data_IF_586276446638
#
_entry.id   IF_586276446638
#
_cell.length_a   1.000
_cell.length_b   1.000
_cell.length_c   1.000
_cell.angle_alpha   90.00
_cell.angle_beta   90.00
_cell.angle_gamma   90.00
#
_symmetry.space_group_name_H-M   'P 1'
#
loop_
_entity.id
_entity.type
_entity.pdbx_description
1 polymer ?
#
# COMPACT_ATOMS: atom_id res chain seq x y z
N UNK A 1 16.19 -59.21 -3.04
CA UNK A 1 15.95 -58.77 -4.04
C UNK A 1 14.88 -58.26 -3.55
N UNK A 2 14.93 -56.23 -3.66
CA UNK A 2 13.74 -55.50 -3.04
C UNK A 2 13.34 -54.91 -4.33
N UNK A 3 12.38 -55.01 -4.54
CA UNK A 3 11.36 -54.22 -5.53
C UNK A 3 11.52 -52.60 -5.26
N UNK A 4 11.43 -51.69 -6.04
CA UNK A 4 11.59 -50.31 -6.18
C UNK A 4 10.78 -50.27 -6.97
N UNK A 5 9.09 -49.13 -6.42
CA UNK A 5 8.64 -48.08 -7.31
C UNK A 5 7.38 -47.39 -5.90
N UNK A 6 6.89 -46.70 -6.45
CA UNK A 6 6.58 -45.51 -6.96
C UNK A 6 6.69 -44.09 -6.16
N UNK A 7 6.91 -43.42 -7.10
CA UNK A 7 6.89 -42.06 -6.58
C UNK A 7 5.05 -41.29 -6.43
N UNK A 8 4.68 -40.54 -5.43
CA UNK A 8 4.00 -39.03 -5.82
C UNK A 8 4.79 -38.20 -5.61
N UNK A 9 4.80 -37.20 -6.51
CA UNK A 9 4.89 -35.84 -6.24
C UNK A 9 3.60 -35.31 -5.85
N UNK A 10 3.58 -34.54 -5.15
CA UNK A 10 3.12 -32.80 -5.27
C UNK A 10 2.34 -32.37 -3.61
N UNK A 11 2.57 -31.48 -3.32
CA UNK A 11 2.95 -30.55 -2.36
C UNK A 11 3.67 -29.45 -2.01
N UNK A 12 3.82 -29.03 -2.63
CA UNK A 12 4.25 -27.93 -2.59
C UNK A 12 2.96 -26.50 -1.34
N UNK A 13 3.34 -26.99 -0.16
CA UNK A 13 2.44 -25.82 0.69
C UNK A 13 2.73 -24.70 0.56
N UNK A 14 1.55 -23.90 -0.22
CA UNK A 14 1.80 -22.54 -0.40
C UNK A 14 1.23 -22.36 0.99
N UNK A 15 1.45 -21.52 1.98
CA UNK A 15 0.46 -20.79 2.81
C UNK A 15 -0.22 -20.28 2.29
N UNK A 16 -1.57 -20.39 2.19
CA UNK A 16 -3.14 -19.95 1.57
C UNK A 16 -3.46 -19.75 3.43
N UNK A 17 -3.28 -18.94 4.28
CA UNK A 17 -4.05 -18.19 5.45
C UNK A 17 -3.56 -16.68 5.99
N UNK A 18 -4.62 -15.52 5.50
CA UNK A 18 -4.18 -14.61 6.28
C UNK A 18 -4.69 -13.52 5.52
N UNK A 19 -5.87 -13.29 5.00
CA UNK A 19 -6.07 -12.55 4.23
C UNK A 19 -7.18 -11.95 3.73
N UNK A 20 -8.08 -11.30 5.10
CA UNK A 20 -9.23 -10.18 5.19
C UNK A 20 -8.47 -8.91 6.02
N UNK A 21 -7.35 -9.14 6.52
CA UNK A 21 -7.05 -7.55 7.33
C UNK A 21 -6.04 -6.76 6.91
N UNK A 22 -5.21 -7.17 5.94
CA UNK A 22 -3.82 -6.97 5.54
C UNK A 22 -4.38 -5.58 4.99
N UNK A 23 -5.20 -5.70 4.43
CA UNK A 23 -5.63 -4.04 2.81
C UNK A 23 -6.08 -2.96 4.25
N UNK A 24 -7.27 -3.09 4.96
CA UNK A 24 -7.44 -2.33 6.12
C UNK A 24 -6.67 -1.81 7.35
N UNK A 25 -5.80 -2.71 7.60
CA UNK A 25 -4.69 -2.45 8.61
C UNK A 25 -3.39 -1.67 7.85
N UNK A 26 -3.16 -1.67 6.69
CA UNK A 26 -2.67 -0.97 5.37
C UNK A 26 -2.69 0.25 5.30
N UNK A 27 -4.12 0.79 5.83
CA UNK A 27 -5.03 1.56 5.44
C UNK A 27 -4.93 2.66 6.66
N UNK A 28 -5.49 2.08 7.90
CA UNK A 28 -5.13 2.37 9.37
C UNK A 28 -4.02 3.19 9.24
N UNK A 29 -2.85 2.12 9.21
CA UNK A 29 -1.32 2.56 9.05
C UNK A 29 -1.14 3.53 8.21
N UNK A 30 -1.84 3.63 7.28
CA UNK A 30 -1.09 4.51 6.02
C UNK A 30 -1.56 6.59 6.70
N UNK A 31 -2.72 6.07 7.41
CA UNK A 31 -3.98 7.40 7.91
C UNK A 31 -3.00 8.02 8.82
N UNK A 32 -2.41 7.43 9.76
CA UNK A 32 -1.91 7.49 11.36
C UNK A 32 -0.54 7.87 10.63
N UNK A 33 -0.07 7.82 9.97
CA UNK A 33 1.67 8.20 9.51
C UNK A 33 1.17 9.55 8.69
N UNK A 34 -0.01 9.50 8.10
CA UNK A 34 -0.54 10.64 7.33
C UNK A 34 -0.33 11.97 8.43
N UNK A 35 -1.09 11.56 9.21
CA UNK A 35 -2.31 12.43 10.50
C UNK A 35 -0.96 12.89 11.22
N UNK A 36 0.33 12.01 11.28
CA UNK A 36 1.83 12.53 12.19
C UNK A 36 2.27 13.61 11.03
N UNK A 37 2.71 12.96 9.81
CA UNK A 37 3.42 13.42 9.08
C UNK A 37 2.59 15.19 9.23
N UNK A 38 1.47 15.44 9.40
CA UNK A 38 0.77 16.57 9.11
C UNK A 38 0.98 17.36 9.93
N UNK A 39 1.03 17.06 11.36
CA UNK A 39 1.51 17.44 12.68
C UNK A 39 2.91 18.05 12.96
N UNK A 40 3.67 16.99 12.17
CA UNK A 40 5.20 17.46 12.44
C UNK A 40 6.15 17.86 11.24
N UNK A 41 5.27 17.88 10.16
CA UNK A 41 5.73 18.46 8.52
C UNK A 41 6.38 20.18 8.97
N UNK A 42 6.39 20.89 9.45
CA UNK A 42 6.61 22.14 10.08
C UNK A 42 7.81 21.82 10.87
N UNK A 43 8.33 20.95 11.21
CA UNK A 43 9.42 20.37 12.20
C UNK A 43 10.61 19.87 11.79
N UNK A 44 10.08 19.08 10.54
CA UNK A 44 10.58 18.44 9.55
C UNK A 44 11.76 19.01 8.71
N UNK A 45 12.88 18.68 8.80
CA UNK A 45 13.50 18.98 7.34
C UNK A 45 12.55 18.13 5.98
N UNK A 46 13.79 18.87 4.96
CA UNK A 46 12.93 18.50 3.54
C UNK A 46 13.04 17.34 2.88
N UNK A 47 14.28 16.59 3.35
CA UNK A 47 14.91 15.12 3.48
C UNK A 47 14.04 14.72 4.43
N UNK A 48 13.91 14.23 5.72
CA UNK A 48 12.97 14.02 6.92
C UNK A 48 11.69 14.16 5.63
N UNK A 49 11.01 14.93 5.54
CA UNK A 49 9.72 14.83 5.21
C UNK A 49 9.79 13.87 3.74
N UNK A 50 10.26 14.10 2.57
CA UNK A 50 10.65 13.20 1.63
C UNK A 50 10.72 12.04 1.71
N UNK A 51 11.53 11.46 2.85
CA UNK A 51 11.82 10.07 3.09
C UNK A 51 9.76 9.29 3.93
N UNK A 52 9.65 10.06 4.74
CA UNK A 52 8.75 9.91 5.34
C UNK A 52 7.01 9.68 4.24
N UNK A 53 7.06 10.57 3.19
CA UNK A 53 6.19 10.45 2.02
C UNK A 53 6.92 9.15 1.27
N UNK A 54 7.85 8.65 1.20
CA UNK A 54 8.65 7.39 0.60
C UNK A 54 8.24 6.13 1.06
N UNK A 55 8.05 6.09 2.45
CA UNK A 55 7.60 5.18 3.54
C UNK A 55 6.39 4.90 3.54
N UNK A 56 5.23 5.71 3.27
CA UNK A 56 4.28 5.65 2.89
C UNK A 56 3.43 5.40 1.87
N UNK A 57 4.17 5.64 0.57
CA UNK A 57 3.66 5.17 -0.84
C UNK A 57 3.12 3.98 -0.87
N UNK A 58 3.96 2.90 -0.67
CA UNK A 58 3.93 1.63 -0.57
C UNK A 58 2.49 1.21 -0.12
N UNK A 59 2.24 1.68 1.29
CA UNK A 59 1.17 1.10 1.63
C UNK A 59 -0.54 1.84 0.79
N UNK A 60 -0.10 2.87 0.65
CA UNK A 60 -1.34 3.31 -0.30
C UNK A 60 -1.08 2.40 -1.54
N UNK A 61 -0.01 2.14 -2.18
CA UNK A 61 0.31 1.33 -3.15
C UNK A 61 -0.06 -0.56 -2.89
N UNK A 62 -0.38 -0.82 -2.22
CA UNK A 62 -0.65 -1.78 -1.55
C UNK A 62 -2.38 -1.73 -1.11
N UNK A 63 -2.58 -0.84 -0.73
CA UNK A 63 -4.19 -0.81 -0.10
C UNK A 63 -5.30 -0.61 -1.72
N UNK A 64 -4.14 0.05 -2.39
CA UNK A 64 -5.07 0.11 -3.89
C UNK A 64 -5.11 -1.20 -4.49
N UNK A 65 -4.22 -1.99 -4.71
CA UNK A 65 -3.64 -3.42 -5.47
C UNK A 65 -4.84 -4.17 -4.53
N UNK A 66 -5.02 -4.54 -3.27
CA UNK A 66 -5.68 -5.48 -2.52
C UNK A 66 -7.22 -5.13 -2.12
N UNK A 67 -7.45 -3.20 -2.50
CA UNK A 67 -8.97 -3.07 -2.48
C UNK A 67 -9.69 -3.74 -4.04
N UNK A 68 -8.97 -3.82 -4.91
CA UNK A 68 -9.27 -4.51 -6.22
C UNK A 68 -9.46 -5.97 -6.31
N UNK A 69 -8.98 -6.72 -4.92
CA UNK A 69 -9.11 -7.95 -4.96
C UNK A 69 -10.90 -8.37 -4.01
N UNK A 70 -10.78 -7.54 -3.24
CA UNK A 70 -12.27 -7.42 -2.56
C UNK A 70 -13.03 -6.58 -3.64
N UNK A 71 -13.85 -7.46 -4.66
CA UNK A 71 -14.93 -7.03 -5.52
C UNK A 71 -15.96 -6.93 -4.30
N UNK A 72 -16.56 -5.65 -3.82
CA UNK A 72 -17.18 -5.56 -2.70
C UNK A 72 -18.13 -4.69 -3.83
N UNK A 73 -18.37 -5.39 -4.72
CA UNK A 73 -19.73 -4.94 -5.48
C UNK A 73 -21.47 -4.39 -4.65
N UNK A 74 -21.38 -2.99 -4.74
CA UNK A 74 -22.45 -2.62 -3.99
C UNK A 74 -23.67 -3.12 -5.92
N UNK A 75 -24.81 -3.41 -5.08
CA UNK A 75 -25.66 -4.17 -6.21
C UNK A 75 -25.94 -3.32 -7.45
N UNK A 76 -24.96 -2.15 -7.17
CA UNK A 76 -25.70 -1.17 -8.36
C UNK A 76 -23.92 -0.88 -8.97
N UNK A 77 -22.88 -1.64 -8.99
CA UNK A 77 -21.67 -1.34 -9.99
C UNK A 77 -20.89 -0.59 -9.41
N UNK A 78 -21.03 0.23 -8.79
CA UNK A 78 -20.38 1.25 -8.63
C UNK A 78 -18.78 1.17 -7.35
N UNK A 79 -17.74 1.55 -7.82
CA UNK A 79 -16.39 0.88 -6.89
C UNK A 79 -16.74 2.23 -6.05
N UNK A 80 -17.07 2.02 -4.74
CA UNK A 80 -16.50 2.74 -3.26
C UNK A 80 -15.22 3.14 -3.16
N UNK A 81 -14.75 4.69 -3.74
CA UNK A 81 -13.30 4.56 -3.61
C UNK A 81 -13.00 4.46 -1.87
N UNK A 82 -12.25 4.22 -1.53
CA UNK A 82 -12.12 3.76 0.01
C UNK A 82 -11.46 5.64 0.33
N UNK A 83 -12.80 5.78 1.36
CA UNK A 83 -13.19 7.38 1.17
C UNK A 83 -12.54 7.80 2.72
N UNK A 84 -10.70 7.87 3.01
CA UNK A 84 -10.09 8.37 3.96
C UNK A 84 -10.05 9.99 3.18
N UNK A 85 -10.51 10.83 3.94
CA UNK A 85 -10.72 12.44 4.15
C UNK A 85 -9.20 12.81 3.54
N UNK A 86 -8.05 12.31 3.90
CA UNK A 86 -7.27 12.51 3.78
C UNK A 86 -6.27 12.07 2.73
N UNK A 87 -6.84 11.73 1.55
CA UNK A 87 -6.43 10.88 0.90
C UNK A 87 -5.94 12.39 -0.50
N UNK A 88 -6.74 12.74 -0.63
CA UNK A 88 -6.27 14.48 -2.04
C UNK A 88 -5.17 14.80 -1.44
N UNK A 89 -5.30 15.31 0.23
CA UNK A 89 -4.09 15.91 0.81
C UNK A 89 -2.76 15.28 0.37
N UNK A 90 -2.98 13.77 0.68
CA UNK A 90 -1.86 13.25 0.70
C UNK A 90 -0.93 12.60 -0.98
N UNK A 91 -2.32 12.58 -1.84
CA UNK A 91 -1.97 12.70 -3.17
C UNK A 91 -1.17 13.93 -3.38
N UNK A 92 -1.85 15.19 -2.91
CA UNK A 92 -1.15 16.43 -3.45
C UNK A 92 0.46 16.81 -3.01
N UNK A 93 0.83 16.19 -1.71
CA UNK A 93 2.12 15.78 -1.38
C UNK A 93 2.78 15.14 -2.19
N UNK A 94 2.54 13.94 -2.42
CA UNK A 94 3.75 12.80 -3.59
C UNK A 94 3.37 13.36 -4.84
N UNK A 95 2.34 13.98 -5.13
CA UNK A 95 2.68 15.17 -6.77
C UNK A 95 3.77 15.82 -6.56
N UNK A 96 4.08 16.44 -5.18
CA UNK A 96 5.05 17.94 -5.01
C UNK A 96 6.33 16.81 -5.12
N UNK A 97 5.96 15.96 -4.11
CA UNK A 97 7.75 15.19 -4.05
C UNK A 97 8.00 14.37 -6.01
N UNK A 98 7.24 13.97 -6.51
CA UNK A 98 7.83 13.83 -7.93
C UNK A 98 7.92 14.79 -8.62
N UNK A 99 7.49 15.70 -8.52
CA UNK A 99 8.23 16.92 -9.23
C UNK A 99 9.16 17.73 -9.19
N UNK A 100 9.69 17.33 -7.45
CA UNK A 100 10.73 17.68 -7.24
C UNK A 100 11.81 16.81 -7.57
N UNK A 101 11.59 15.46 -7.31
CA UNK A 101 12.69 14.56 -8.37
C UNK A 101 12.88 14.43 -9.57
N UNK A 102 12.11 15.14 -10.28
CA UNK A 102 11.83 15.50 -12.02
C UNK A 102 13.08 16.25 -11.85
N UNK A 103 12.75 17.54 -10.89
CA UNK A 103 13.38 18.63 -11.49
C UNK A 103 14.80 18.52 -11.11
N UNK A 104 14.79 17.29 -9.56
CA UNK A 104 16.71 17.29 -9.35
C UNK A 104 17.04 16.32 -10.63
N UNK A 105 16.28 15.62 -11.69
CA UNK A 105 16.96 14.72 -11.81
C UNK A 105 17.19 15.28 -13.97
N UNK A 106 16.76 16.68 -14.40
CA UNK A 106 16.78 17.39 -15.15
C UNK A 106 18.12 18.66 -14.75
N UNK A 107 18.57 19.09 -14.15
CA UNK A 107 19.12 20.53 -13.48
C UNK A 107 20.05 19.77 -12.96
#
# INVERSE_FOLDING_TARGET
MNQEETKPLHGSEKPEEGGKDDGELAMLHLRKLFDEFINLKSTLTDTERDTKLYQMLPLYCNVASNGNQKKQTNSHGVQQPMSWEGQAAFCHHISQLLAKEIKRRYV
#
